data_IF_028347338201
#
_entry.id   IF_028347338201
#
_cell.length_a   1.000
_cell.length_b   1.000
_cell.length_c   1.000
_cell.angle_alpha   90.00
_cell.angle_beta   90.00
_cell.angle_gamma   90.00
#
_symmetry.space_group_name_H-M   'P 1'
#
loop_
_entity.id
_entity.type
_entity.pdbx_description
1 polymer ?
#
# COMPACT_ATOMS: atom_id res chain seq x y z
N UNK A 1 10.92 5.36 0.87
CA UNK A 1 11.12 3.80 0.89
C UNK A 1 12.24 3.54 1.39
N UNK A 2 13.09 2.62 1.87
CA UNK A 2 14.79 2.16 1.75
C UNK A 2 14.73 0.74 1.75
N UNK A 3 13.40 -0.11 2.37
CA UNK A 3 13.55 -1.25 2.48
C UNK A 3 13.23 -2.04 1.12
N UNK A 4 14.13 -2.95 0.34
CA UNK A 4 13.91 -4.18 -0.48
C UNK A 4 12.89 -4.80 -0.68
N UNK A 5 11.57 -4.85 -1.51
CA UNK A 5 10.79 -5.51 -1.28
C UNK A 5 11.40 -7.59 -1.00
N UNK A 6 12.28 -8.11 -1.30
CA UNK A 6 12.98 -9.46 -0.94
C UNK A 6 12.83 -9.22 0.29
N UNK A 7 13.53 -8.17 1.27
CA UNK A 7 13.51 -8.21 2.84
C UNK A 7 12.23 -8.74 3.37
N UNK A 8 11.18 -7.52 2.80
CA UNK A 8 9.92 -7.68 3.24
C UNK A 8 8.75 -9.25 2.97
N UNK A 9 8.82 -9.64 2.21
CA UNK A 9 8.95 -11.26 1.73
C UNK A 9 9.14 -11.81 2.72
N UNK A 10 10.71 -12.21 2.86
CA UNK A 10 11.50 -12.65 4.08
C UNK A 10 10.93 -12.73 5.15
N UNK A 11 10.31 -11.70 5.73
CA UNK A 11 9.86 -11.44 6.79
C UNK A 11 8.13 -11.70 6.88
N UNK A 12 7.54 -12.57 5.76
CA UNK A 12 6.19 -12.97 5.73
C UNK A 12 5.32 -11.72 5.36
N UNK A 13 5.69 -10.88 4.65
CA UNK A 13 4.64 -10.03 4.15
C UNK A 13 4.54 -10.22 2.56
N UNK A 14 3.03 -10.62 2.14
CA UNK A 14 2.58 -11.26 1.45
C UNK A 14 2.74 -10.02 -0.20
N UNK A 15 3.38 -9.95 -0.71
CA UNK A 15 4.01 -9.09 -2.04
C UNK A 15 3.93 -9.60 -3.46
N UNK A 16 3.11 -9.47 -4.18
CA UNK A 16 2.92 -9.95 -5.43
C UNK A 16 4.09 -10.10 -6.63
N UNK A 17 4.68 -11.74 -6.82
CA UNK A 17 5.65 -11.72 -7.36
C UNK A 17 6.21 -10.33 -8.49
N UNK A 18 4.96 -10.08 -8.97
CA UNK A 18 5.90 -9.38 -10.31
C UNK A 18 6.46 -8.07 -9.85
N UNK A 19 6.23 -7.95 -8.62
CA UNK A 19 7.18 -6.68 -8.15
C UNK A 19 8.95 -7.05 -7.89
N UNK A 20 9.66 -6.44 -8.58
CA UNK A 20 10.89 -6.86 -8.88
C UNK A 20 11.66 -6.96 -7.06
N UNK A 21 12.38 -7.73 -6.55
CA UNK A 21 12.88 -7.77 -5.67
C UNK A 21 13.87 -6.50 -4.86
N UNK A 22 14.15 -5.96 -5.67
CA UNK A 22 15.44 -4.98 -5.49
C UNK A 22 14.28 -3.43 -5.34
N UNK A 23 13.81 -3.48 -5.45
CA UNK A 23 11.97 -2.41 -5.88
C UNK A 23 12.32 -1.93 -4.34
N UNK A 24 12.83 -0.58 -3.71
CA UNK A 24 12.33 -0.35 -2.45
C UNK A 24 11.43 -0.01 -1.75
N UNK A 25 10.72 -0.24 -0.89
CA UNK A 25 9.36 -0.19 0.05
C UNK A 25 9.92 0.67 1.27
N UNK A 26 8.29 0.30 1.90
CA UNK A 26 8.22 0.78 3.69
C UNK A 26 7.23 -0.16 4.01
N UNK A 27 7.80 -0.74 5.17
CA UNK A 27 6.88 -1.59 6.31
C UNK A 27 5.59 -0.25 6.87
N UNK A 28 4.59 -0.64 5.95
CA UNK A 28 3.16 0.30 6.68
C UNK A 28 2.35 -0.90 8.01
N UNK A 29 2.03 -0.41 9.08
CA UNK A 29 1.40 -0.41 9.81
C UNK A 29 0.16 -0.14 10.31
N UNK A 30 -1.23 -0.37 9.73
CA UNK A 30 -2.33 0.13 9.78
C UNK A 30 -3.55 -0.60 11.25
N UNK A 31 -3.65 0.24 11.43
CA UNK A 31 -4.81 0.02 12.55
C UNK A 31 -6.15 -0.37 12.13
N UNK A 32 -6.98 -1.22 12.07
CA UNK A 32 -8.07 -1.76 11.54
C UNK A 32 -9.11 -2.20 12.97
N UNK A 33 -9.99 -2.71 12.48
CA UNK A 33 -11.26 -2.92 13.79
C UNK A 33 -10.67 -3.97 14.66
N UNK A 34 -10.48 -5.34 13.51
CA UNK A 34 -9.70 -6.93 14.43
C UNK A 34 -8.23 -6.76 14.81
N UNK A 35 -7.25 -5.31 14.60
CA UNK A 35 -5.98 -5.45 15.12
C UNK A 35 -4.60 -4.58 14.18
N UNK A 36 -3.67 -4.96 13.95
CA UNK A 36 -3.15 -4.60 12.79
C UNK A 36 -2.72 -5.41 11.37
N UNK A 37 -2.63 -4.40 10.64
CA UNK A 37 -2.19 -5.19 9.20
C UNK A 37 -0.61 -4.42 9.06
N UNK A 38 -0.35 -5.29 8.28
CA UNK A 38 1.42 -5.00 7.68
C UNK A 38 1.06 -4.88 6.36
N UNK A 39 1.91 -4.08 5.87
CA UNK A 39 1.60 -3.37 4.09
C UNK A 39 2.87 -3.26 3.67
N UNK A 40 2.76 -3.74 2.28
CA UNK A 40 4.28 -2.82 1.84
C UNK A 40 4.35 -1.90 0.91
N UNK A 41 4.60 -0.43 1.43
CA UNK A 41 4.38 0.95 1.03
C UNK A 41 5.30 0.95 0.00
N UNK A 42 4.65 1.16 -1.56
CA UNK A 42 5.32 1.44 -2.47
C UNK A 42 5.87 2.70 -2.92
N UNK A 43 6.74 3.07 -3.65
CA UNK A 43 7.28 4.77 -3.89
C UNK A 43 5.78 5.63 -4.01
N UNK A 44 4.70 5.20 -4.52
CA UNK A 44 3.62 6.13 -4.82
C UNK A 44 2.91 5.92 -3.55
N UNK A 45 2.93 5.51 -2.84
CA UNK A 45 2.56 5.59 -0.94
C UNK A 45 2.73 6.25 -0.40
N UNK A 46 4.66 6.40 -0.78
CA UNK A 46 5.48 7.47 0.19
C UNK A 46 5.02 8.75 -0.36
N UNK A 47 4.69 8.83 -1.82
CA UNK A 47 4.63 10.08 -2.63
C UNK A 47 2.92 10.80 -2.25
N UNK A 48 2.11 9.86 -1.44
CA UNK A 48 1.11 10.21 -0.94
C UNK A 48 0.76 11.03 0.24
N UNK A 49 1.85 10.46 1.44
CA UNK A 49 2.03 11.15 2.21
C UNK A 49 2.98 12.25 2.58
N UNK A 50 3.50 12.51 0.82
CA UNK A 50 3.69 13.88 1.04
C UNK A 50 3.00 14.77 1.43
N UNK A 51 2.02 14.76 0.73
CA UNK A 51 0.85 15.39 1.15
C UNK A 51 -0.03 15.57 2.79
N UNK A 52 0.27 14.63 3.41
CA UNK A 52 -0.22 14.29 4.49
C UNK A 52 0.95 13.25 5.36
N UNK A 53 1.38 13.74 6.37
CA UNK A 53 2.32 12.63 6.73
C UNK A 53 1.56 11.49 7.89
N UNK A 54 1.04 10.94 7.36
CA UNK A 54 0.10 10.28 7.74
C UNK A 54 0.17 8.57 6.92
N UNK A 55 0.29 7.41 7.61
CA UNK A 55 0.17 6.65 6.66
C UNK A 55 -1.40 5.96 6.62
N UNK A 56 -2.69 6.28 7.79
CA UNK A 56 -4.17 6.15 7.40
C UNK A 56 -4.56 6.83 6.80
N UNK A 57 -4.30 8.15 6.54
CA UNK A 57 -4.56 8.96 5.77
C UNK A 57 -4.22 8.59 4.00
N UNK A 58 -3.22 8.35 3.67
CA UNK A 58 -2.57 7.53 2.76
C UNK A 58 -3.07 6.17 2.11
N UNK A 59 -3.18 5.20 2.77
CA UNK A 59 -4.22 4.27 2.84
C UNK A 59 -5.86 4.96 2.36
N UNK A 60 -6.55 5.47 3.32
CA UNK A 60 -7.80 5.62 2.99
C UNK A 60 -7.86 6.54 1.94
N UNK A 61 -7.21 7.40 0.98
CA UNK A 61 -6.64 8.24 -0.04
C UNK A 61 -6.68 7.04 -1.05
N UNK A 62 -5.73 6.01 -1.20
CA UNK A 62 -5.81 4.75 -2.33
C UNK A 62 -6.75 3.96 -1.72
N UNK A 63 -7.44 3.69 -0.95
CA UNK A 63 -8.69 2.69 -1.06
C UNK A 63 -10.18 3.50 -1.92
N UNK A 64 -10.01 5.37 -1.13
CA UNK A 64 -10.99 5.35 -1.55
C UNK A 64 -10.69 5.91 -3.36
N UNK A 65 -9.30 5.77 -4.50
CA UNK A 65 -9.39 5.68 -5.24
C UNK A 65 -9.70 4.39 -5.95
N UNK A 66 -9.87 3.21 -5.57
CA UNK A 66 -10.08 1.83 -6.22
C UNK A 66 -11.62 1.78 -5.72
N UNK A 67 -12.42 2.35 -5.01
CA UNK A 67 -13.60 2.26 -4.99
C UNK A 67 -14.73 2.99 -6.15
N UNK A 68 -14.18 4.18 -6.42
CA UNK A 68 -14.19 4.80 -7.44
C UNK A 68 -13.97 4.36 -8.81
N UNK A 69 -12.76 4.03 -8.76
CA UNK A 69 -12.75 3.06 -9.94
C UNK A 69 -13.54 1.76 -10.05
N UNK A 70 -14.04 1.29 -9.23
CA UNK A 70 -15.01 0.13 -8.99
C UNK A 70 -15.76 0.45 -9.59
N UNK A 71 -16.68 1.46 -8.94
CA UNK A 71 -18.39 1.97 -9.06
C UNK A 71 -18.21 2.63 -10.62
N UNK A 72 -17.47 3.25 -11.27
CA UNK A 72 -17.18 4.12 -13.22
C UNK A 72 -16.72 2.25 -13.57
N UNK A 73 -16.09 1.75 -13.46
CA UNK A 73 -16.48 0.41 -13.98
C UNK A 73 -17.80 -0.38 -14.22
N UNK A 74 -18.49 -0.85 -12.81
CA UNK A 74 -19.63 -1.11 -12.78
C UNK A 74 -20.79 -0.63 -13.53
N UNK A 75 -20.50 0.99 -13.90
CA UNK A 75 -21.86 1.62 -14.51
C UNK A 75 -21.35 1.31 -16.33
N UNK A 76 -20.27 1.36 -16.40
CA UNK A 76 -20.18 1.01 -18.05
C UNK A 76 -20.24 0.00 -18.67
N UNK A 77 -20.42 -1.27 -17.89
CA UNK A 77 -21.04 -2.29 -18.04
C UNK A 77 -22.84 -2.34 -18.32
#
# INVERSE_FOLDING_TARGET
>A
PSIPVERLREAGIDIDEQIRPEQLSSLVELMVTDGKEYWAGLHNFYVITRYNHSNMYAMAVYQLSQEILKARKSTES
#
